data_IF_716189848702
#
_entry.id   IF_716189848702
#
_cell.length_a   1.000
_cell.length_b   1.000
_cell.length_c   1.000
_cell.angle_alpha   90.00
_cell.angle_beta   90.00
_cell.angle_gamma   90.00
#
_symmetry.space_group_name_H-M   'P 1'
#
loop_
_entity.id
_entity.type
_entity.pdbx_description
1 polymer ?
#
# COMPACT_ATOMS: atom_id res chain seq x y z
N UNK A 1 -13.64 -41.00 5.80
CA UNK A 1 -12.80 -39.60 6.20
C UNK A 1 -14.19 -38.33 5.43
N UNK A 2 -14.04 -37.87 6.78
CA UNK A 2 -14.92 -36.87 6.64
C UNK A 2 -14.37 -35.68 5.55
N UNK A 3 -15.51 -35.04 5.16
CA UNK A 3 -15.69 -34.27 3.57
C UNK A 3 -16.07 -33.13 3.58
N UNK A 4 -15.46 -32.22 3.91
CA UNK A 4 -16.14 -30.80 3.36
C UNK A 4 -16.63 -29.96 2.27
N UNK A 5 -17.40 -29.39 1.74
CA UNK A 5 -17.87 -28.66 0.49
C UNK A 5 -17.66 -27.16 0.93
N UNK A 6 -16.92 -27.01 0.03
CA UNK A 6 -16.79 -25.08 0.10
C UNK A 6 -17.31 -24.63 -1.92
N UNK A 7 -18.19 -24.28 -1.85
CA UNK A 7 -18.20 -23.33 -3.35
C UNK A 7 -17.84 -21.89 -3.18
N UNK A 8 -16.94 -20.76 -3.98
CA UNK A 8 -16.95 -19.59 -4.07
C UNK A 8 -17.01 -19.28 -5.04
N UNK A 9 -17.67 -18.41 -5.35
CA UNK A 9 -17.71 -17.38 -6.90
C UNK A 9 -17.07 -15.88 -6.12
N UNK A 10 -16.13 -15.12 -6.72
CA UNK A 10 -15.25 -13.84 -5.94
C UNK A 10 -15.08 -13.23 -7.01
N UNK A 11 -15.87 -12.19 -7.48
CA UNK A 11 -15.54 -10.98 -8.15
C UNK A 11 -15.00 -9.62 -7.55
N UNK A 12 -13.51 -9.45 -7.89
CA UNK A 12 -12.89 -8.69 -7.85
C UNK A 12 -12.86 -7.18 -8.78
N UNK A 13 -12.88 -6.06 -8.35
CA UNK A 13 -12.83 -5.49 -9.15
C UNK A 13 -11.62 -4.41 -8.54
N UNK A 14 -10.76 -3.59 -9.23
CA UNK A 14 -9.96 -2.59 -9.03
C UNK A 14 -9.88 -1.38 -9.55
N UNK A 15 -10.01 -0.36 -9.48
CA UNK A 15 -9.76 0.96 -9.81
C UNK A 15 -8.87 1.93 -9.38
N UNK A 16 -7.90 2.47 -10.02
CA UNK A 16 -7.00 3.06 -9.50
C UNK A 16 -6.68 4.74 -10.13
N UNK A 17 -6.43 5.91 -10.01
CA UNK A 17 -6.12 6.49 -10.66
C UNK A 17 -5.04 7.83 -9.99
N UNK A 18 -3.82 8.21 -10.46
CA UNK A 18 -3.09 9.18 -10.02
C UNK A 18 -2.62 10.39 -10.65
N UNK A 19 -2.55 11.58 -9.98
CA UNK A 19 -2.47 13.09 -11.50
C UNK A 19 -1.53 13.35 -10.19
N UNK A 20 -0.56 14.21 -11.12
CA UNK A 20 1.03 14.76 -10.39
C UNK A 20 1.47 15.62 -11.36
N UNK A 21 1.72 16.85 -10.50
CA UNK A 21 2.20 18.21 -10.89
C UNK A 21 3.59 18.33 -10.45
N UNK A 22 5.08 18.19 -11.74
CA UNK A 22 6.50 18.32 -11.06
C UNK A 22 6.27 20.12 -11.10
N UNK A 23 7.15 20.86 -10.37
CA UNK A 23 7.39 21.88 -10.63
C UNK A 23 8.45 22.53 -10.29
N UNK A 24 9.56 22.55 -11.37
CA UNK A 24 10.51 22.96 -11.55
C UNK A 24 10.87 24.77 -11.30
N UNK A 25 11.84 25.15 -10.08
CA UNK A 25 11.92 26.70 -9.59
C UNK A 25 13.31 26.66 -8.71
N UNK A 26 13.71 27.80 -8.38
CA UNK A 26 14.65 28.13 -7.88
C UNK A 26 14.22 29.22 -6.58
N UNK A 27 15.12 28.83 -5.03
CA UNK A 27 14.69 29.99 -4.44
C UNK A 27 16.56 30.34 -4.15
N UNK A 28 16.87 31.57 -4.72
CA UNK A 28 17.85 32.18 -4.71
C UNK A 28 18.90 31.05 -4.94
N UNK A 29 19.94 30.36 -4.08
CA UNK A 29 21.07 29.41 -4.58
C UNK A 29 20.45 27.72 -4.76
N UNK A 30 19.25 27.98 -4.26
CA UNK A 30 18.55 26.87 -3.99
C UNK A 30 17.59 26.41 -4.83
N UNK A 31 17.88 25.38 -5.99
CA UNK A 31 16.93 24.48 -7.15
C UNK A 31 16.51 23.12 -6.12
N UNK A 32 14.52 23.91 -6.56
CA UNK A 32 13.77 22.64 -5.92
C UNK A 32 13.00 21.98 -7.33
N UNK A 33 13.05 20.85 -7.40
CA UNK A 33 11.70 19.99 -7.75
C UNK A 33 10.84 19.47 -7.02
N UNK A 34 9.30 20.06 -7.17
CA UNK A 34 8.58 19.85 -6.62
C UNK A 34 7.81 19.18 -6.94
N UNK A 35 7.09 18.03 -6.29
CA UNK A 35 6.06 17.38 -7.11
C UNK A 35 4.96 16.70 -5.86
N UNK A 36 3.68 17.23 -6.31
CA UNK A 36 3.11 17.43 -5.58
C UNK A 36 1.81 16.46 -6.46
N UNK A 37 0.90 15.56 -6.06
CA UNK A 37 -0.22 14.80 -6.56
C UNK A 37 -1.59 14.37 -5.44
N UNK A 38 -2.23 14.00 -6.19
CA UNK A 38 -3.50 13.19 -5.16
C UNK A 38 -3.88 11.53 -6.19
N UNK A 39 -3.51 10.90 -5.65
CA UNK A 39 -4.07 9.35 -6.26
C UNK A 39 -5.08 9.42 -5.03
N UNK A 40 -6.06 8.10 -6.31
CA UNK A 40 -7.78 7.71 -5.41
C UNK A 40 -6.95 5.70 -6.52
N UNK A 41 -7.40 5.06 -5.40
CA UNK A 41 -8.13 3.49 -5.25
C UNK A 41 -9.16 3.39 -4.84
N UNK A 42 -10.06 2.46 -5.45
CA UNK A 42 -11.50 1.73 -4.93
C UNK A 42 -11.13 0.06 -5.33
N UNK A 43 -11.04 -0.36 -4.15
CA UNK A 43 -11.47 -1.78 -4.38
C UNK A 43 -12.75 -2.20 -3.83
N UNK A 44 -13.27 -3.05 -4.91
CA UNK A 44 -15.06 -3.85 -4.52
C UNK A 44 -14.61 -5.27 -4.78
N UNK A 45 -14.61 -6.08 -3.86
CA UNK A 45 -14.43 -7.65 -3.82
C UNK A 45 -15.86 -7.87 -3.35
N UNK A 46 -16.69 -8.73 -4.09
CA UNK A 46 -18.09 -9.14 -4.31
C UNK A 46 -18.30 -10.94 -4.04
N UNK A 47 -18.35 -11.22 -2.80
CA UNK A 47 -17.72 -12.90 -2.73
C UNK A 47 -19.38 -13.31 -1.85
N UNK A 48 -19.48 -14.32 -3.10
CA UNK A 48 -20.75 -15.17 -2.52
C UNK A 48 -20.47 -16.76 -2.55
N UNK A 49 -19.58 -17.26 -1.37
CA UNK A 49 -19.66 -18.86 -1.23
C UNK A 49 -20.41 -19.40 0.02
N UNK A 50 -20.13 -20.43 -0.24
CA UNK A 50 -21.39 -21.40 0.05
C UNK A 50 -20.02 -22.87 1.02
N UNK A 51 -20.41 -22.93 2.12
CA UNK A 51 -20.11 -23.84 3.00
C UNK A 51 -21.03 -24.85 3.37
N UNK A 52 -19.81 -26.04 3.58
CA UNK A 52 -21.09 -27.28 3.94
C UNK A 52 -20.16 -28.39 4.44
N UNK A 53 -20.72 -29.74 4.68
CA UNK A 53 -19.98 -30.84 5.00
C UNK A 53 -20.72 -32.04 3.41
N UNK A 54 -19.81 -32.70 2.91
CA UNK A 54 -20.13 -34.74 2.51
C UNK A 54 -20.01 -35.48 2.99
N UNK A 55 -21.18 -36.25 2.44
CA UNK A 55 -20.96 -37.57 3.03
C UNK A 55 -19.40 -38.24 3.10
N UNK A 56 -18.95 -38.89 4.18
CA UNK A 56 -17.76 -38.99 4.25
C UNK A 56 -17.46 -40.84 3.48
N UNK A 57 -16.26 -40.71 2.70
CA UNK A 57 -15.51 -41.18 1.96
C UNK A 57 -14.73 -42.52 2.68
N UNK A 58 -14.96 -44.00 1.89
CA UNK A 58 -14.15 -44.89 2.87
C UNK A 58 -12.62 -44.81 2.19
N UNK A 59 -11.63 -44.67 2.58
CA UNK A 59 -10.28 -44.57 2.03
C UNK A 59 -9.68 -46.17 1.45
N UNK A 60 -10.74 -46.85 2.07
CA UNK A 60 -9.71 -48.48 1.87
C UNK A 60 -10.64 -49.09 0.06
N UNK A 61 -11.84 -48.76 -0.31
CA UNK A 61 -12.94 -48.44 -1.47
C UNK A 61 -13.64 -47.26 -1.29
N UNK A 62 -13.33 -46.64 -2.13
CA UNK A 62 -13.55 -45.06 -2.45
C UNK A 62 -15.13 -45.55 -3.66
N UNK A 63 -16.58 -45.18 -2.92
CA UNK A 63 -17.21 -45.14 -3.96
C UNK A 63 -17.77 -43.43 -4.36
N UNK A 64 -17.31 -43.30 -5.28
CA UNK A 64 -18.11 -42.11 -5.88
C UNK A 64 -18.81 -41.77 -6.86
N UNK A 65 -19.67 -40.77 -6.31
CA UNK A 65 -21.08 -40.58 -6.88
C UNK A 65 -22.14 -39.47 -5.80
N UNK A 66 -22.78 -38.84 -6.46
CA UNK A 66 -23.48 -37.95 -5.66
C UNK A 66 -23.59 -37.77 -3.85
N UNK A 67 -22.55 -37.20 -3.38
CA UNK A 67 -22.48 -37.26 -2.28
C UNK A 67 -23.70 -36.47 -1.83
N UNK A 68 -24.49 -36.16 -0.63
CA UNK A 68 -24.93 -35.55 0.07
C UNK A 68 -24.94 -34.44 0.67
N UNK A 69 -24.90 -33.19 -0.06
CA UNK A 69 -24.11 -31.61 0.29
C UNK A 69 -25.05 -31.05 0.98
N UNK A 70 -24.64 -30.70 2.02
CA UNK A 70 -25.48 -29.78 3.56
C UNK A 70 -24.58 -28.66 3.15
N UNK A 71 -25.16 -27.67 2.86
CA UNK A 71 -25.32 -26.18 3.20
C UNK A 71 -24.77 -26.00 4.39
N UNK A 72 -24.32 -25.54 4.82
CA UNK A 72 -24.43 -25.07 6.44
C UNK A 72 -24.27 -23.19 6.75
N UNK A 73 -23.30 -22.43 5.91
CA UNK A 73 -22.96 -21.25 6.16
C UNK A 73 -22.77 -20.53 4.52
N UNK A 74 -23.96 -19.63 4.74
CA UNK A 74 -23.90 -18.87 3.55
C UNK A 74 -23.02 -17.71 3.56
N UNK A 75 -21.71 -17.38 3.17
CA UNK A 75 -20.99 -16.19 3.33
C UNK A 75 -20.94 -15.30 2.14
N UNK A 76 -22.11 -14.52 1.86
CA UNK A 76 -22.35 -13.24 1.04
C UNK A 76 -21.85 -12.44 1.82
N UNK A 77 -21.04 -11.94 1.36
CA UNK A 77 -20.13 -10.10 1.68
C UNK A 77 -19.71 -9.64 0.55
N UNK A 78 -20.40 -8.34 0.53
CA UNK A 78 -20.02 -7.51 0.03
C UNK A 78 -18.53 -6.16 -0.03
N UNK A 79 -17.37 -6.09 0.52
CA UNK A 79 -16.02 -5.44 0.61
C UNK A 79 -15.83 -4.72 -0.19
N UNK A 80 -15.57 -3.23 0.26
CA UNK A 80 -15.28 -2.02 -0.57
C UNK A 80 -13.81 -1.99 0.36
N UNK A 81 -13.12 -1.28 -0.09
CA UNK A 81 -11.72 -0.56 0.30
C UNK A 81 -11.80 0.87 -1.17
N UNK A 82 -11.74 1.79 -0.52
CA UNK A 82 -11.91 3.46 -0.71
C UNK A 82 -10.05 3.48 -0.19
N UNK A 83 -9.49 4.08 -0.85
CA UNK A 83 -7.95 5.43 -0.40
C UNK A 83 -7.68 6.30 -1.48
N UNK A 84 -7.34 7.49 -0.47
CA UNK A 84 -7.76 8.65 -1.29
C UNK A 84 -6.09 9.28 -0.48
N UNK A 85 -4.97 9.03 -1.86
CA UNK A 85 -4.04 10.15 -1.18
C UNK A 85 -3.52 11.65 -1.54
N UNK A 86 -3.01 12.06 -0.77
CA UNK A 86 -2.40 13.50 -1.17
C UNK A 86 -0.76 13.72 -0.95
N UNK A 87 0.23 13.44 -1.88
CA UNK A 87 1.44 14.05 -1.83
C UNK A 87 2.22 14.90 -1.75
N UNK A 88 3.28 15.81 -1.65
CA UNK A 88 3.65 16.66 -1.93
C UNK A 88 5.69 16.02 -1.41
N UNK A 89 6.39 16.26 -2.82
CA UNK A 89 8.18 16.13 -2.35
C UNK A 89 8.89 17.12 -2.89
N UNK A 90 9.79 17.38 -1.88
CA UNK A 90 10.36 18.38 -2.18
C UNK A 90 12.09 17.83 -2.49
N UNK A 91 12.66 18.36 -3.40
CA UNK A 91 13.63 17.96 -3.61
C UNK A 91 14.62 19.15 -3.88
N UNK A 92 15.60 19.58 -3.24
CA UNK A 92 16.42 20.88 -2.77
C UNK A 92 17.96 20.63 -3.49
N UNK A 93 18.33 21.23 -4.02
CA UNK A 93 19.82 20.86 -4.81
C UNK A 93 20.51 22.57 -4.15
N UNK A 94 21.38 22.29 -3.41
CA UNK A 94 22.13 23.74 -3.31
C UNK A 94 23.98 23.00 -2.86
N UNK A 95 24.83 23.46 -3.83
CA UNK A 95 25.55 23.31 -4.67
C UNK A 95 26.49 21.87 -4.82
N UNK A 96 26.74 21.08 -3.51
CA UNK A 96 27.10 19.73 -3.32
C UNK A 96 25.81 18.77 -2.63
N UNK A 97 24.69 20.02 -2.03
CA UNK A 97 24.11 19.34 -1.23
C UNK A 97 23.01 18.92 -2.14
N UNK A 98 22.20 17.07 -1.71
CA UNK A 98 20.68 17.10 -2.34
C UNK A 98 20.24 16.87 -1.30
N UNK A 99 18.70 17.58 -0.62
CA UNK A 99 18.01 17.43 0.29
C UNK A 99 16.82 16.66 -0.56
N UNK A 100 15.98 16.00 0.41
CA UNK A 100 14.69 15.52 -0.09
C UNK A 100 13.65 15.42 0.82
N UNK A 101 12.76 16.23 1.19
CA UNK A 101 11.85 16.12 2.19
C UNK A 101 10.41 15.75 1.57
N UNK A 102 9.86 15.06 2.28
CA UNK A 102 8.14 14.60 1.51
C UNK A 102 7.17 13.99 2.18
N UNK A 103 5.95 14.31 2.35
CA UNK A 103 4.98 13.53 2.85
C UNK A 103 3.80 13.63 2.43
N UNK A 104 3.30 12.91 2.64
CA UNK A 104 1.39 11.93 2.22
C UNK A 104 0.83 11.90 3.05
N UNK A 105 -0.39 12.17 3.02
CA UNK A 105 -1.54 12.10 3.58
C UNK A 105 -2.95 11.34 2.95
N UNK A 106 -2.92 10.06 4.20
CA UNK A 106 -3.41 8.71 3.44
C UNK A 106 -5.27 9.06 4.26
N UNK A 107 -6.38 8.54 3.39
CA UNK A 107 -7.38 8.32 3.91
C UNK A 107 -8.29 7.36 3.21
N UNK A 108 -8.50 6.58 4.26
CA UNK A 108 -9.06 4.78 3.99
C UNK A 108 -10.06 4.91 4.48
N UNK A 109 -11.13 4.15 3.95
CA UNK A 109 -12.64 3.86 4.07
C UNK A 109 -12.47 2.09 3.62
N UNK A 110 -12.67 1.75 4.70
CA UNK A 110 -13.03 -0.27 4.74
C UNK A 110 -14.43 -0.06 5.00
N UNK A 111 -15.27 -0.77 3.95
CA UNK A 111 -16.33 -1.42 4.62
C UNK A 111 -16.89 -2.45 4.15
N UNK A 112 -17.23 -3.62 4.73
CA UNK A 112 -17.96 -5.01 4.97
C UNK A 112 -19.50 -5.18 4.78
N UNK A 113 -20.17 -5.31 3.68
CA UNK A 113 -21.68 -5.46 3.98
C UNK A 113 -21.89 -6.44 3.73
N UNK A 114 -22.30 -7.20 4.97
CA UNK A 114 -22.92 -8.92 5.16
C UNK A 114 -24.28 -8.85 4.75
N UNK A 115 -24.59 -9.48 3.56
CA UNK A 115 -25.95 -9.64 2.39
C UNK A 115 -27.15 -10.64 3.55
N UNK A 116 -26.60 -11.64 4.15
CA UNK A 116 -27.42 -12.52 5.14
C UNK A 116 -28.44 -11.82 5.91
N UNK A 117 -27.54 -10.64 7.02
CA UNK A 117 -27.87 -9.65 7.60
C UNK A 117 -28.68 -8.49 7.61
N UNK A 118 -27.90 -7.99 6.25
CA UNK A 118 -27.87 -6.79 5.54
C UNK A 118 -27.16 -5.53 6.36
N UNK A 119 -26.64 -6.07 7.15
CA UNK A 119 -25.68 -5.29 8.39
C UNK A 119 -24.38 -4.64 7.43
N UNK A 120 -24.26 -3.53 7.76
CA UNK A 120 -23.17 -2.73 7.48
C UNK A 120 -22.01 -2.59 8.24
N UNK A 121 -20.62 -2.41 8.13
CA UNK A 121 -19.47 -2.32 9.18
C UNK A 121 -18.95 -1.37 8.42
N UNK A 122 -18.28 -0.44 8.82
CA UNK A 122 -17.66 0.66 8.02
C UNK A 122 -16.82 1.39 8.97
N UNK A 123 -15.73 1.51 8.36
CA UNK A 123 -14.30 1.84 9.45
C UNK A 123 -13.75 3.07 8.28
N UNK A 124 -12.99 4.33 9.06
CA UNK A 124 -12.65 5.43 8.17
C UNK A 124 -10.91 5.30 9.42
N UNK A 125 -9.95 5.75 8.70
CA UNK A 125 -8.90 5.50 9.16
C UNK A 125 -8.25 6.88 8.32
N UNK A 126 -7.05 7.20 8.79
CA UNK A 126 -6.67 8.35 8.49
C UNK A 126 -5.25 8.56 8.86
N UNK A 127 -3.87 8.81 8.15
CA UNK A 127 -2.66 8.58 8.24
C UNK A 127 -1.89 9.78 7.71
N UNK A 128 -0.97 10.16 8.70
CA UNK A 128 -0.14 11.20 7.88
C UNK A 128 1.40 10.50 8.15
N UNK A 129 1.96 10.31 6.71
CA UNK A 129 3.31 9.48 7.04
C UNK A 129 4.62 10.82 6.25
N UNK A 130 5.62 10.41 6.28
CA UNK A 130 6.86 11.18 6.37
C UNK A 130 8.38 10.76 5.82
N UNK A 131 9.14 11.34 4.90
CA UNK A 131 9.77 11.04 4.42
C UNK A 131 11.17 11.93 4.44
N UNK A 132 12.75 11.81 4.90
CA UNK A 132 13.26 12.73 4.84
C UNK A 132 14.85 11.95 4.25
N UNK A 133 15.51 12.81 3.70
CA UNK A 133 16.89 12.76 3.40
C UNK A 133 18.02 13.73 3.18
N UNK A 134 19.21 12.97 3.11
CA UNK A 134 20.33 14.08 2.81
C UNK A 134 21.63 13.56 2.24
N UNK A 135 21.73 14.39 1.42
CA UNK A 135 23.09 13.35 0.65
C UNK A 135 24.25 14.61 0.45
N UNK A 136 26.08 14.55 0.42
CA UNK A 136 26.70 15.13 -0.08
C UNK A 136 27.57 14.73 -1.21
N UNK A 137 27.40 15.47 -2.32
CA UNK A 137 28.15 15.18 -3.62
C UNK A 137 29.85 15.67 -3.46
N UNK A 138 30.74 14.66 -2.98
CA UNK A 138 31.88 14.93 -3.37
C UNK A 138 32.22 14.79 -4.93
N UNK A 139 33.34 15.63 -5.15
CA UNK A 139 34.24 15.95 -6.52
C UNK A 139 34.70 14.69 -7.07
N UNK A 140 34.86 13.47 -6.29
CA UNK A 140 35.64 12.53 -6.13
C UNK A 140 34.97 11.48 -7.01
N UNK A 141 33.49 11.73 -6.64
CA UNK A 141 32.02 10.02 -7.23
C UNK A 141 31.57 9.54 -5.73
N UNK A 142 32.26 10.01 -4.45
CA UNK A 142 31.62 9.82 -3.09
C UNK A 142 30.27 10.80 -3.01
N UNK A 143 29.45 9.82 -2.58
CA UNK A 143 28.32 10.69 -1.82
C UNK A 143 27.65 9.85 -0.68
N UNK A 144 28.49 10.26 0.35
CA UNK A 144 27.30 9.92 2.08
C UNK A 144 26.08 10.37 2.12
N UNK A 145 25.18 9.93 2.41
CA UNK A 145 23.91 9.73 2.44
C UNK A 145 23.26 9.32 4.31
N UNK A 146 22.05 9.86 4.13
CA UNK A 146 21.60 9.71 5.41
C UNK A 146 19.99 10.39 5.20
N UNK A 147 18.98 9.07 5.12
CA UNK A 147 17.67 9.16 4.93
C UNK A 147 17.03 8.56 6.59
N UNK A 148 15.55 9.13 6.60
CA UNK A 148 14.63 8.61 7.47
C UNK A 148 13.41 8.66 6.50
N UNK A 149 12.85 7.62 7.04
CA UNK A 149 11.11 7.32 6.60
C UNK A 149 10.13 6.52 7.80
N UNK A 150 9.51 7.14 7.63
CA UNK A 150 7.69 6.51 8.68
C UNK A 150 6.91 6.01 7.40
N UNK A 151 6.83 4.18 7.41
CA UNK A 151 5.82 3.68 7.17
C UNK A 151 4.44 3.55 8.10
N UNK A 152 3.37 3.09 7.23
CA UNK A 152 2.33 3.04 8.17
C UNK A 152 1.54 1.91 7.63
N UNK A 153 1.37 0.85 8.56
CA UNK A 153 0.17 -0.21 8.15
C UNK A 153 -1.47 -0.36 8.65
N UNK A 154 -2.30 -0.31 7.89
CA UNK A 154 -3.48 -0.13 8.43
C UNK A 154 -3.38 -1.67 8.85
N UNK A 155 -3.71 -2.04 10.63
CA UNK A 155 -4.17 -3.09 10.86
C UNK A 155 -5.94 -3.78 11.03
N UNK A 156 -6.07 -4.15 10.36
CA UNK A 156 -7.80 -4.42 10.11
C UNK A 156 -7.88 -5.17 11.21
N UNK A 157 -8.78 -5.45 12.57
CA UNK A 157 -9.17 -6.15 13.02
C UNK A 157 -9.85 -5.35 14.77
N UNK A 158 -10.35 -5.79 15.63
CA UNK A 158 -10.62 -4.77 16.89
C UNK A 158 -9.69 -5.97 17.91
N UNK A 159 -9.55 -5.39 18.81
CA UNK A 159 -9.03 -5.95 20.56
C UNK A 159 -10.60 -6.86 21.36
N UNK A 160 -10.38 -7.60 21.82
CA UNK A 160 -11.89 -8.63 22.38
C UNK A 160 -12.47 -8.04 23.53
N UNK A 161 -12.20 -6.73 23.20
CA UNK A 161 -13.33 -5.42 23.75
C UNK A 161 -14.06 -4.28 22.65
N UNK A 162 -13.96 -4.63 21.01
CA UNK A 162 -14.20 -4.25 20.14
C UNK A 162 -13.71 -2.95 19.64
N UNK A 163 -12.32 -2.53 20.49
CA UNK A 163 -11.53 -1.06 19.68
C UNK A 163 -10.64 -1.41 18.72
N UNK A 164 -10.63 -0.74 17.85
CA UNK A 164 -10.01 -0.71 16.62
C UNK A 164 -8.42 -0.86 17.28
N UNK A 165 -7.64 -1.13 16.27
CA UNK A 165 -5.90 -1.45 16.78
C UNK A 165 -5.96 -0.60 16.41
N UNK A 166 -4.56 0.12 16.79
CA UNK A 166 -3.84 1.10 16.75
C UNK A 166 -3.35 0.61 15.59
N UNK A 167 -2.91 1.40 14.31
CA UNK A 167 -2.10 0.74 13.33
C UNK A 167 -0.32 0.77 13.37
N UNK A 168 -0.29 0.25 12.77
CA UNK A 168 1.23 0.02 12.83
C UNK A 168 2.14 0.67 12.22
N UNK A 169 3.25 1.49 12.59
CA UNK A 169 3.77 2.60 12.60
C UNK A 169 5.42 1.92 12.35
N UNK A 170 5.89 1.94 11.18
CA UNK A 170 7.42 1.63 11.20
C UNK A 170 8.34 3.07 11.02
N UNK A 171 9.56 2.49 11.75
CA UNK A 171 10.32 3.89 11.67
C UNK A 171 11.58 3.13 10.84
N UNK A 172 12.30 3.96 9.82
CA UNK A 172 14.14 2.82 9.41
C UNK A 172 14.49 4.49 9.76
N UNK A 173 15.67 4.16 9.64
CA UNK A 173 16.97 4.85 9.93
C UNK A 173 17.75 4.65 8.80
N UNK A 174 18.56 5.02 7.96
CA UNK A 174 19.93 4.32 6.89
C UNK A 174 20.82 4.70 6.87
N UNK A 175 21.67 5.18 6.90
CA UNK A 175 22.96 5.92 6.26
C UNK A 175 24.27 5.10 5.84
N UNK A 176 24.46 5.91 4.49
CA UNK A 176 25.61 4.98 3.78
C UNK A 176 26.22 5.79 3.11
N UNK A 177 27.34 4.87 2.30
CA UNK A 177 28.14 5.99 1.08
C UNK A 177 28.01 5.54 -0.28
N UNK A 178 27.93 5.95 -1.10
CA UNK A 178 27.54 5.58 -2.28
C UNK A 178 28.75 6.01 -3.26
N UNK A 179 29.14 5.39 -4.68
CA UNK A 179 30.48 6.14 -4.92
C UNK A 179 30.33 5.28 -7.01
N UNK A 180 30.35 6.45 -7.46
CA UNK A 180 30.58 5.94 -8.76
C UNK A 180 31.62 6.60 -9.20
N UNK A 181 32.66 5.89 -9.78
CA UNK A 181 33.72 6.18 -10.94
C UNK A 181 33.03 7.20 -11.46
N UNK A 182 34.55 8.01 -12.01
CA UNK A 182 34.43 9.44 -12.68
C UNK A 182 34.08 8.94 -14.38
N UNK A 183 34.82 7.53 -14.63
CA UNK A 183 34.97 7.00 -15.70
C UNK A 183 33.47 6.04 -15.94
N UNK A 184 32.43 6.38 -15.94
CA UNK A 184 31.38 5.20 -16.01
C UNK A 184 30.32 6.04 -17.15
N UNK A 185 30.36 5.44 -18.46
CA UNK A 185 29.88 6.09 -19.68
C UNK A 185 28.43 6.28 -19.76
N UNK A 186 27.47 5.67 -18.26
CA UNK A 186 26.03 5.88 -18.86
C UNK A 186 25.11 6.81 -17.83
N UNK A 187 25.71 7.84 -17.26
CA UNK A 187 24.49 8.80 -16.61
C UNK A 187 25.24 10.17 -16.74
N UNK A 188 24.98 10.94 -17.48
CA UNK A 188 25.48 12.38 -17.42
C UNK A 188 24.02 13.06 -16.76
N UNK A 189 24.17 13.90 -15.77
CA UNK A 189 23.26 14.44 -15.36
C UNK A 189 23.17 15.89 -16.32
N UNK A 190 22.05 15.85 -16.58
CA UNK A 190 21.74 17.28 -17.30
C UNK A 190 21.61 18.43 -16.91
N UNK A 191 23.28 18.74 -16.37
CA UNK A 191 23.39 20.05 -16.41
C UNK A 191 22.85 21.14 -18.03
N UNK A 192 21.57 21.89 -17.84
CA UNK A 192 21.12 22.73 -18.45
C UNK A 192 21.22 23.90 -17.60
N UNK A 193 22.38 24.73 -17.68
CA UNK A 193 22.68 25.87 -17.26
C UNK A 193 22.40 26.87 -18.96
N UNK A 194 21.04 27.67 -18.15
CA UNK A 194 21.03 29.02 -19.00
C UNK A 194 20.65 30.46 -17.76
#
# INVERSE_FOLDING_TARGET
MNRAYVRSDEHLNTFTVDTQLQSDFATGAVSHTLLTGVDYSRMRNDVDADYGTADPISMSNPQYGNPNIQVTFPYAVLNRMEQTGLYAQDQMEWDKWVMTLGGRYDYATTSTLTRATNSLAENHDQQFSWRGGINYLFDNGISPYFSYSESFEPVSGSNSRGQPFDPSRGKQYEAGVKYVPKDMPWWSPRRSIS
#
